data_IF_725202695938
#
_entry.id   IF_725202695938
#
_cell.length_a   1.000
_cell.length_b   1.000
_cell.length_c   1.000
_cell.angle_alpha   90.00
_cell.angle_beta   90.00
_cell.angle_gamma   90.00
#
_symmetry.space_group_name_H-M   'P 1'
#
loop_
_entity.id
_entity.type
_entity.pdbx_description
1 polymer ?
#
# COMPACT_ATOMS: atom_id res chain seq x y z
N UNK A 1 2.35 -18.74 1.18
CA UNK A 1 3.33 -18.03 1.09
C UNK A 1 2.96 -17.03 2.34
N UNK A 2 3.87 -16.57 3.84
CA UNK A 2 3.51 -15.99 4.23
C UNK A 2 3.84 -14.74 3.89
N UNK A 3 3.30 -13.78 5.17
CA UNK A 3 3.56 -12.23 4.28
C UNK A 3 5.01 -11.72 4.63
N UNK A 4 5.83 -11.34 3.49
CA UNK A 4 7.04 -10.66 4.16
C UNK A 4 7.36 -9.65 2.87
N UNK A 5 7.76 -8.20 3.64
CA UNK A 5 8.29 -8.49 5.24
C UNK A 5 7.33 -8.31 5.90
N UNK A 6 7.95 -8.51 7.24
CA UNK A 6 6.79 -8.85 8.27
C UNK A 6 6.11 -7.78 9.07
N UNK A 7 5.09 -7.88 9.28
CA UNK A 7 4.14 -7.08 9.77
C UNK A 7 4.53 -5.58 11.14
N UNK A 8 5.58 -6.08 11.93
CA UNK A 8 6.24 -5.02 12.71
C UNK A 8 7.15 -4.62 12.17
N UNK A 9 7.75 -4.44 10.92
CA UNK A 9 9.05 -3.90 9.71
C UNK A 9 7.93 -2.90 9.06
N UNK A 10 6.58 -3.44 9.01
CA UNK A 10 5.78 -2.33 8.28
C UNK A 10 5.03 -1.28 9.11
N UNK A 11 5.44 -1.51 10.41
CA UNK A 11 4.47 -0.96 11.28
C UNK A 11 5.03 0.25 11.61
N UNK A 12 6.68 0.11 11.68
CA UNK A 12 7.78 1.20 11.51
C UNK A 12 7.59 2.03 11.06
N UNK A 13 7.34 2.30 9.47
CA UNK A 13 7.04 2.75 8.61
C UNK A 13 5.72 3.28 8.20
N UNK A 14 4.73 2.47 8.96
CA UNK A 14 3.14 3.11 8.96
C UNK A 14 3.07 2.25 10.78
N UNK A 15 2.70 3.70 11.83
CA UNK A 15 2.22 3.09 13.00
C UNK A 15 0.82 3.02 13.06
N UNK A 16 0.18 2.84 11.92
CA UNK A 16 -1.01 2.49 11.84
C UNK A 16 -1.49 1.59 11.65
N UNK A 17 -2.04 -0.25 12.31
CA UNK A 17 -2.39 -0.95 11.28
C UNK A 17 -3.99 -0.62 10.61
N UNK A 18 -4.42 0.02 10.93
CA UNK A 18 -5.65 0.01 9.60
C UNK A 18 -5.15 1.22 8.98
N UNK A 19 -4.35 2.14 9.07
CA UNK A 19 -3.64 3.19 7.80
C UNK A 19 -2.97 2.33 6.93
N UNK A 20 -1.83 1.43 7.18
CA UNK A 20 -1.30 0.41 6.65
C UNK A 20 -2.11 -0.68 5.39
N UNK A 21 -3.59 -1.22 6.48
CA UNK A 21 -4.30 -1.70 5.34
C UNK A 21 -4.65 -1.25 4.11
N UNK A 22 -4.88 0.00 4.53
CA UNK A 22 -6.02 1.13 3.42
C UNK A 22 -4.84 1.09 2.58
N UNK A 23 -3.59 1.94 2.65
CA UNK A 23 -2.54 1.99 1.77
C UNK A 23 -1.94 1.14 0.66
N UNK A 24 -1.90 -0.08 1.34
CA UNK A 24 -1.21 -1.31 1.01
C UNK A 24 -2.34 -1.66 0.03
N UNK A 25 -4.05 -1.80 0.70
CA UNK A 25 -5.30 -2.24 -0.26
C UNK A 25 -5.66 -0.82 -1.53
N UNK A 26 -5.35 0.30 -1.15
CA UNK A 26 -5.56 1.10 -2.48
C UNK A 26 -4.45 1.06 -3.34
N UNK A 27 -2.91 0.86 -3.37
CA UNK A 27 -1.48 0.64 -3.45
C UNK A 27 -1.59 -0.34 -4.95
N UNK A 28 -2.42 -1.61 -3.79
CA UNK A 28 -2.58 -2.82 -4.93
C UNK A 28 -3.44 -2.80 -5.66
N UNK A 29 -4.56 -2.26 -5.71
CA UNK A 29 -5.51 -1.97 -6.77
C UNK A 29 -4.97 -1.46 -8.06
N UNK A 30 -4.33 -0.02 -7.39
CA UNK A 30 -3.55 0.49 -8.85
C UNK A 30 -2.62 -0.16 -9.52
N UNK A 31 -1.77 -1.33 -8.68
CA UNK A 31 -0.57 -1.88 -9.20
C UNK A 31 -1.93 -2.82 -10.56
N UNK A 32 -2.99 -3.76 -9.63
CA UNK A 32 -4.26 -4.51 -10.72
C UNK A 32 -4.27 -3.70 -11.97
N UNK A 33 -4.81 -2.81 -11.62
CA UNK A 33 -5.06 -1.74 -12.98
C UNK A 33 -4.03 -1.44 -13.80
N UNK A 34 -3.21 -1.08 -13.08
CA UNK A 34 -1.72 -0.87 -14.24
C UNK A 34 -1.55 -1.65 -15.20
N UNK A 35 -1.43 -3.08 -14.78
CA UNK A 35 -1.46 -4.42 -15.13
C UNK A 35 -2.26 -4.58 -16.41
N UNK A 36 -3.75 -4.49 -15.72
CA UNK A 36 -5.15 -4.85 -16.36
C UNK A 36 -5.09 -4.16 -18.08
N UNK A 37 -4.25 -2.54 -17.52
CA UNK A 37 -4.43 -1.64 -18.91
C UNK A 37 -3.30 -1.77 -19.79
N UNK A 38 -2.36 -2.57 -19.40
CA UNK A 38 -0.90 -2.55 -20.15
C UNK A 38 -1.10 -4.18 -20.57
N UNK A 39 -2.07 -4.87 -20.27
CA UNK A 39 -2.47 -6.19 -20.83
C UNK A 39 -1.21 -7.45 -20.18
N UNK A 40 -0.57 -6.86 -19.51
CA UNK A 40 0.88 -7.78 -19.08
C UNK A 40 0.31 -8.04 -17.62
N UNK A 41 0.23 -9.68 -17.62
CA UNK A 41 -0.01 -10.12 -16.19
C UNK A 41 1.14 -10.07 -15.29
N UNK A 42 0.69 -9.62 -13.85
CA UNK A 42 1.58 -9.82 -12.83
C UNK A 42 2.53 -10.80 -12.58
N UNK A 43 3.72 -10.94 -12.32
CA UNK A 43 4.36 -11.91 -11.49
C UNK A 43 4.41 -12.23 -10.12
N UNK A 44 3.56 -11.59 -9.41
CA UNK A 44 3.85 -11.44 -8.25
C UNK A 44 2.06 -10.54 -8.02
N UNK A 45 1.92 -11.09 -6.78
CA UNK A 45 0.28 -10.45 -6.36
C UNK A 45 0.66 -9.21 -6.29
N UNK A 46 -0.36 -8.40 -6.59
CA UNK A 46 -0.18 -6.97 -6.29
C UNK A 46 -0.06 -6.38 -5.21
N UNK A 47 -0.68 -7.33 -4.22
CA UNK A 47 -0.71 -7.07 -2.57
C UNK A 47 0.56 -7.18 -1.74
N UNK A 48 1.10 -8.43 -2.57
CA UNK A 48 2.96 -8.40 -2.35
C UNK A 48 3.96 -7.31 -2.51
N UNK A 49 3.50 -6.92 -3.78
CA UNK A 49 3.95 -5.42 -4.26
C UNK A 49 4.40 -4.49 -3.50
N UNK A 50 2.75 -4.20 -3.25
CA UNK A 50 2.20 -3.14 -2.74
C UNK A 50 2.99 -3.02 -1.04
N UNK A 51 2.95 -3.93 -0.42
CA UNK A 51 3.81 -4.31 1.10
C UNK A 51 5.14 -4.58 0.52
N UNK A 52 5.92 -4.41 -0.44
CA UNK A 52 7.45 -4.25 -0.52
C UNK A 52 7.23 -2.76 -0.76
N UNK A 53 6.64 -2.17 -1.30
CA UNK A 53 6.92 -0.51 -1.51
C UNK A 53 6.52 0.33 -0.25
N UNK A 54 5.74 -0.57 0.65
CA UNK A 54 5.36 0.07 2.16
C UNK A 54 6.84 -0.07 2.78
N UNK A 55 7.70 -0.83 3.02
CA UNK A 55 8.81 -1.46 3.47
C UNK A 55 9.88 -0.86 2.93
N UNK A 56 9.88 0.05 1.49
CA UNK A 56 11.23 0.44 0.81
C UNK A 56 10.89 1.71 0.93
N UNK A 57 9.90 2.44 1.23
CA UNK A 57 9.12 3.58 1.59
C UNK A 57 8.91 4.55 0.76
N UNK A 58 8.53 3.83 -0.37
CA UNK A 58 8.15 4.66 -1.66
C UNK A 58 6.33 5.33 -1.89
N UNK A 59 5.63 4.88 -0.76
CA UNK A 59 4.25 4.96 -0.80
C UNK A 59 4.44 6.68 0.37
N UNK A 60 5.36 7.34 1.00
CA UNK A 60 5.21 8.40 1.68
C UNK A 60 4.27 9.40 1.28
N UNK A 61 4.66 9.73 -0.09
CA UNK A 61 3.17 10.42 -0.70
C UNK A 61 1.98 10.30 -0.63
N UNK A 62 1.80 9.01 -0.65
CA UNK A 62 0.62 8.39 -0.54
C UNK A 62 0.19 8.52 0.57
N UNK A 63 0.76 8.42 1.71
CA UNK A 63 0.23 7.91 3.42
C UNK A 63 0.32 9.59 3.94
N UNK A 64 0.70 10.65 3.21
CA UNK A 64 0.32 12.20 3.32
C UNK A 64 -0.62 13.04 2.75
N UNK A 65 -0.99 12.30 1.38
CA UNK A 65 -1.98 12.55 0.87
C UNK A 65 -3.61 11.96 1.81
N UNK A 66 -3.44 10.82 1.84
CA UNK A 66 -4.50 10.06 2.67
C UNK A 66 -4.96 10.80 4.37
N UNK A 67 -3.78 11.34 4.86
CA UNK A 67 -3.95 11.93 6.00
C UNK A 67 -4.67 13.01 5.91
N UNK A 68 -3.87 14.00 4.66
CA UNK A 68 -5.13 14.99 4.58
C UNK A 68 -6.86 15.01 3.77
N UNK A 69 -7.23 13.53 3.64
CA UNK A 69 -8.24 13.23 3.43
C UNK A 69 -8.86 12.87 4.37
N UNK A 70 -8.42 12.09 5.28
CA UNK A 70 -9.33 12.01 6.86
C UNK A 70 -8.98 12.96 7.51
N UNK A 71 -8.48 14.33 7.18
CA UNK A 71 -8.94 15.53 8.03
C UNK A 71 -9.82 16.28 7.52
N UNK A 72 -9.73 16.37 6.18
CA UNK A 72 -10.73 17.17 5.63
C UNK A 72 -12.27 16.69 5.54
N UNK A 73 -12.58 14.64 6.38
CA UNK A 73 -13.82 14.80 6.66
C UNK A 73 -14.38 15.02 7.61
N UNK A 74 -15.51 15.94 7.92
CA UNK A 74 -16.29 16.50 8.78
C UNK A 74 -16.58 15.33 9.51
N UNK A 75 -16.54 15.05 10.94
CA UNK A 75 -17.05 13.87 11.88
C UNK A 75 -18.36 14.58 12.09
#
# INVERSE_FOLDING_TARGET
MMLYPAMRDLLNKVPSRYKLVNVVAHRAREISTEAELAGEPLDEKSVSIAIQEVADGKLDEQLEQMNQLEQSQPQ
#
